data_IF_693434023175
#
_entry.id   IF_693434023175
#
_cell.length_a   1.000
_cell.length_b   1.000
_cell.length_c   1.000
_cell.angle_alpha   90.00
_cell.angle_beta   90.00
_cell.angle_gamma   90.00
#
_symmetry.space_group_name_H-M   'P 1'
#
loop_
_entity.id
_entity.type
_entity.pdbx_description
1 polymer ?
#
# COMPACT_ATOMS: atom_id res chain seq x y z
N UNK A 1 13.25 -13.28 -0.96
CA UNK A 1 14.01 -14.67 -1.22
C UNK A 1 15.09 -13.79 -2.35
N UNK A 2 16.40 -15.30 -1.90
CA UNK A 2 17.24 -14.96 -2.49
C UNK A 2 17.59 -15.82 -3.49
N UNK A 3 17.95 -15.57 -4.79
CA UNK A 3 18.43 -16.36 -5.93
C UNK A 3 19.34 -16.48 -6.47
N UNK A 4 20.23 -17.13 -7.23
CA UNK A 4 21.85 -16.57 -7.96
C UNK A 4 21.13 -16.52 -9.54
N UNK A 5 22.06 -15.57 -9.28
CA UNK A 5 21.82 -15.26 -10.95
C UNK A 5 21.62 -16.27 -12.52
N UNK A 6 22.70 -17.14 -11.57
CA UNK A 6 22.50 -18.67 -13.11
C UNK A 6 21.28 -19.67 -12.31
N UNK A 7 20.56 -19.39 -11.56
CA UNK A 7 19.46 -20.21 -11.50
C UNK A 7 18.25 -19.13 -11.66
N UNK A 8 18.17 -18.17 -11.78
CA UNK A 8 17.33 -17.05 -12.21
C UNK A 8 17.27 -16.88 -13.52
N UNK A 9 18.13 -17.35 -14.39
CA UNK A 9 18.45 -17.63 -15.99
C UNK A 9 16.67 -18.32 -16.32
N UNK A 10 16.63 -19.20 -15.53
CA UNK A 10 15.65 -20.58 -16.16
C UNK A 10 14.02 -19.80 -15.51
N UNK A 11 14.13 -18.69 -14.63
CA UNK A 11 12.75 -18.68 -14.05
C UNK A 11 12.45 -17.30 -13.79
N UNK A 12 13.20 -16.13 -14.47
CA UNK A 12 13.09 -14.68 -14.43
C UNK A 12 11.47 -14.32 -14.58
N UNK A 13 11.01 -15.14 -15.66
CA UNK A 13 9.98 -15.19 -15.53
C UNK A 13 8.73 -15.06 -14.42
N UNK A 14 9.31 -16.31 -14.10
CA UNK A 14 8.24 -16.43 -12.47
C UNK A 14 8.84 -15.58 -11.69
N UNK A 15 9.98 -15.04 -11.42
CA UNK A 15 10.36 -14.50 -10.41
C UNK A 15 10.28 -12.91 -10.86
N UNK A 16 9.97 -12.58 -11.63
CA UNK A 16 9.18 -11.29 -12.23
C UNK A 16 7.83 -11.34 -11.85
N UNK A 17 6.71 -12.33 -12.09
CA UNK A 17 5.62 -12.12 -11.66
C UNK A 17 5.41 -12.20 -9.76
N UNK A 18 6.10 -12.98 -9.27
CA UNK A 18 6.42 -12.71 -7.98
C UNK A 18 6.59 -11.19 -7.30
N UNK A 19 7.66 -10.30 -8.02
CA UNK A 19 8.05 -9.43 -7.38
C UNK A 19 6.44 -8.50 -8.19
N UNK A 20 6.06 -9.03 -9.07
CA UNK A 20 4.97 -8.02 -9.20
C UNK A 20 3.57 -7.92 -8.35
N UNK A 21 3.78 -9.56 -7.91
CA UNK A 21 2.61 -9.47 -6.81
C UNK A 21 3.24 -8.92 -5.36
N UNK A 22 4.01 -8.29 -5.17
CA UNK A 22 4.47 -8.01 -3.60
C UNK A 22 5.45 -8.06 -3.08
N UNK A 23 5.81 -9.92 -3.62
CA UNK A 23 7.32 -10.59 -3.09
C UNK A 23 8.50 -9.82 -3.12
N UNK A 24 9.44 -9.75 -2.46
CA UNK A 24 11.05 -9.28 -2.63
C UNK A 24 11.89 -10.36 -3.14
N UNK A 25 12.26 -9.86 -4.69
CA UNK A 25 13.45 -10.97 -5.30
C UNK A 25 14.49 -10.24 -5.09
N UNK A 26 15.38 -10.47 -4.30
CA UNK A 26 16.90 -10.48 -4.39
C UNK A 26 17.91 -11.31 -5.16
N UNK A 27 18.60 -10.66 -6.17
CA UNK A 27 19.56 -11.72 -6.90
C UNK A 27 20.80 -11.38 -6.64
N UNK A 28 21.65 -12.78 -6.92
CA UNK A 28 22.48 -12.62 -5.82
C UNK A 28 23.73 -13.61 -6.71
N UNK A 29 24.86 -12.94 -7.13
CA UNK A 29 25.85 -13.27 -7.67
C UNK A 29 27.02 -13.91 -6.67
N UNK A 30 27.31 -15.09 -6.83
CA UNK A 30 28.75 -15.45 -5.93
C UNK A 30 28.28 -15.53 -4.57
N UNK A 31 26.65 -15.60 -4.40
CA UNK A 31 26.56 -15.13 -2.81
C UNK A 31 26.64 -13.91 -2.48
N UNK A 32 26.75 -13.14 -2.85
CA UNK A 32 26.83 -11.23 -2.77
C UNK A 32 25.54 -11.00 -3.75
N UNK A 33 24.53 -10.08 -2.57
CA UNK A 33 23.41 -9.39 -3.69
C UNK A 33 23.92 -8.36 -4.27
N UNK A 34 23.30 -8.22 -5.84
CA UNK A 34 23.97 -7.97 -7.10
C UNK A 34 22.33 -6.76 -7.53
N UNK A 35 21.73 -7.62 -7.16
CA UNK A 35 20.44 -6.37 -7.62
C UNK A 35 19.14 -7.11 -6.88
N UNK A 36 17.78 -6.07 -7.21
CA UNK A 36 16.52 -6.93 -6.34
C UNK A 36 15.73 -6.38 -7.19
N UNK A 37 14.61 -7.10 -7.99
CA UNK A 37 13.28 -6.77 -8.71
C UNK A 37 12.44 -6.47 -8.29
N UNK A 38 11.93 -5.37 -8.33
CA UNK A 38 11.03 -4.27 -8.07
C UNK A 38 9.91 -4.07 -9.27
N UNK A 39 8.61 -3.55 -8.54
CA UNK A 39 7.58 -3.66 -9.47
C UNK A 39 7.92 -2.58 -9.97
N UNK A 40 7.80 -1.90 -11.13
CA UNK A 40 7.54 -0.78 -11.88
C UNK A 40 6.16 0.04 -11.23
N UNK A 41 5.03 -0.59 -11.42
CA UNK A 41 3.89 0.07 -11.30
C UNK A 41 3.47 -0.16 -10.13
N UNK A 42 3.81 -0.63 -8.78
CA UNK A 42 2.77 -0.31 -7.40
C UNK A 42 1.31 -0.87 -7.73
N UNK A 43 0.97 -1.77 -7.95
CA UNK A 43 -0.48 -2.51 -8.24
C UNK A 43 -0.65 -2.14 -6.63
N UNK A 44 -1.42 -1.32 -6.26
CA UNK A 44 -2.14 -1.40 -4.80
C UNK A 44 -2.54 -3.19 -4.75
N UNK A 45 -1.73 -4.08 -4.01
CA UNK A 45 -2.69 -5.37 -3.84
C UNK A 45 -3.71 -4.62 -2.31
N UNK A 46 -4.87 -5.85 -2.22
CA UNK A 46 -5.91 -5.39 -1.61
C UNK A 46 -4.94 -5.42 0.09
N UNK A 47 -4.19 -5.91 0.01
CA UNK A 47 -3.16 -6.25 1.40
C UNK A 47 -2.44 -4.71 1.75
N UNK A 48 -2.12 -4.69 0.58
CA UNK A 48 -0.80 -3.45 0.65
C UNK A 48 -1.64 -2.37 0.69
N UNK A 49 -3.16 -1.92 0.37
CA UNK A 49 -4.02 -0.45 0.34
C UNK A 49 -4.81 -0.61 1.59
N UNK A 50 -4.82 -1.87 2.42
CA UNK A 50 -5.17 -1.89 3.66
C UNK A 50 -4.08 -1.51 4.67
N UNK A 51 -3.13 -1.89 4.75
CA UNK A 51 -1.94 -1.73 5.49
C UNK A 51 -1.44 0.08 5.34
N UNK A 52 -1.58 0.44 4.00
CA UNK A 52 -1.22 2.00 3.76
C UNK A 52 -2.85 3.21 4.58
N UNK A 53 -3.79 2.47 4.17
CA UNK A 53 -4.82 3.15 4.98
C UNK A 53 -5.06 2.90 5.90
N UNK A 54 -4.04 1.98 6.93
CA UNK A 54 -4.06 2.19 8.66
C UNK A 54 -2.99 2.80 9.00
N UNK A 55 -1.74 2.99 8.29
CA UNK A 55 -1.15 4.03 8.46
C UNK A 55 -1.28 5.36 8.33
N UNK A 56 -2.09 5.46 7.30
CA UNK A 56 -2.39 6.96 6.92
C UNK A 56 -3.93 6.99 8.52
N UNK A 57 -4.13 6.27 9.03
CA UNK A 57 -5.30 6.39 10.16
C UNK A 57 -4.72 6.60 11.27
N UNK A 58 -3.71 6.22 11.42
CA UNK A 58 -2.77 5.73 12.57
C UNK A 58 -1.94 7.06 12.82
N UNK A 59 -1.66 7.80 11.50
CA UNK A 59 -0.75 9.40 11.65
C UNK A 59 -2.05 10.48 11.79
N UNK A 60 -2.70 10.34 11.50
CA UNK A 60 -4.07 10.98 11.18
C UNK A 60 -4.79 11.53 12.44
N UNK A 61 -4.72 10.05 13.61
CA UNK A 61 -5.40 10.21 14.74
C UNK A 61 -4.79 11.09 15.98
N UNK A 62 -3.72 11.74 15.64
CA UNK A 62 -3.04 13.06 16.70
C UNK A 62 -3.41 13.71 16.07
N UNK A 63 -3.91 14.66 14.82
CA UNK A 63 -4.51 15.48 13.70
C UNK A 63 -6.22 15.52 14.42
N UNK A 64 -6.82 14.82 15.10
CA UNK A 64 -8.02 15.07 15.16
C UNK A 64 -8.88 16.50 15.46
N UNK A 65 -9.63 17.13 15.13
CA UNK A 65 -10.07 18.23 15.36
C UNK A 65 -11.21 17.94 16.41
N UNK A 66 -11.28 18.57 17.70
CA UNK A 66 -12.98 18.21 18.50
C UNK A 66 -14.05 18.78 17.65
N UNK A 67 -13.96 19.21 16.37
CA UNK A 67 -15.50 19.60 15.49
C UNK A 67 -16.18 18.31 15.14
N UNK A 68 -17.17 19.18 14.95
CA UNK A 68 -18.78 18.08 14.74
C UNK A 68 -18.14 16.63 14.28
N UNK A 69 -18.37 15.46 14.95
CA UNK A 69 -18.28 14.33 14.14
C UNK A 69 -18.87 14.35 12.83
N UNK A 70 -18.43 13.06 12.26
CA UNK A 70 -19.28 12.99 10.65
C UNK A 70 -20.31 12.73 10.75
N UNK A 71 -20.92 12.16 11.61
CA UNK A 71 -22.44 12.18 11.91
C UNK A 71 -23.16 13.15 11.88
N UNK A 72 -22.81 14.33 12.04
CA UNK A 72 -23.31 15.68 12.17
C UNK A 72 -22.67 16.73 11.17
N UNK A 73 -21.95 16.56 10.52
CA UNK A 73 -21.15 17.28 9.30
C UNK A 73 -22.10 18.02 8.51
N UNK A 74 -23.68 18.06 8.50
CA UNK A 74 -24.59 18.55 7.18
C UNK A 74 -25.79 19.00 8.88
N UNK A 75 -25.41 19.55 9.86
CA UNK A 75 -26.49 19.33 10.35
C UNK A 75 -26.48 21.21 10.36
N UNK A 76 -25.90 21.84 9.74
CA UNK A 76 -25.68 23.42 9.33
C UNK A 76 -26.06 23.45 7.83
N UNK A 77 -26.87 22.11 7.30
CA UNK A 77 -27.63 22.57 5.25
C UNK A 77 -28.62 22.49 5.88
N UNK A 78 -29.21 22.18 7.36
CA UNK A 78 -30.84 21.73 7.37
C UNK A 78 -31.51 22.55 9.13
N UNK A 79 -32.25 23.32 8.92
CA UNK A 79 -32.78 23.77 10.09
C UNK A 79 -33.23 22.66 11.61
N UNK A 80 -33.67 23.23 11.88
CA UNK A 80 -34.69 22.60 13.10
C UNK A 80 -35.98 22.42 12.75
N UNK A 81 -36.73 22.52 11.57
CA UNK A 81 -37.63 22.09 10.47
C UNK A 81 -37.40 20.92 9.54
N UNK A 82 -35.91 20.65 9.38
CA UNK A 82 -35.39 19.51 8.35
C UNK A 82 -35.48 20.52 6.91
N UNK A 83 -35.96 21.71 6.81
CA UNK A 83 -35.54 21.86 5.91
C UNK A 83 -34.25 22.93 5.23
N UNK A 84 -33.72 23.02 4.58
CA UNK A 84 -32.60 23.63 3.88
C UNK A 84 -32.42 25.03 4.64
N UNK A 85 -31.18 25.31 4.88
CA UNK A 85 -31.37 26.74 5.43
C UNK A 85 -30.67 27.75 4.60
#
# INVERSE_FOLDING_TARGET
MRVSVTEAKGQLTELVKRAEAGDEVILTRRGHEVARLVPVAVVATPKGRRALMERVRATARGKALPGAAAARSQDFLYGDDGMPA
#
